data_IF_057873900729
#
_entry.id   IF_057873900729
#
_cell.length_a   1.000
_cell.length_b   1.000
_cell.length_c   1.000
_cell.angle_alpha   90.00
_cell.angle_beta   90.00
_cell.angle_gamma   90.00
#
_symmetry.space_group_name_H-M   'P 1'
#
loop_
_entity.id
_entity.type
_entity.pdbx_description
1 polymer ?
#
# COMPACT_ATOMS: atom_id res chain seq x y z
N UNK A 1 -4.37 7.39 -8.11
CA UNK A 1 -4.00 5.77 -8.56
C UNK A 1 -4.20 5.06 -7.44
N UNK A 2 -4.06 4.01 -7.66
CA UNK A 2 -4.53 2.48 -7.36
C UNK A 2 -2.92 2.04 -6.96
N UNK A 3 -2.80 1.05 -6.10
CA UNK A 3 -1.41 0.53 -5.72
C UNK A 3 -2.14 -1.49 -5.81
N UNK A 4 -1.66 -2.04 -6.57
CA UNK A 4 -2.20 -3.61 -6.46
C UNK A 4 -1.18 -4.55 -6.78
N UNK A 5 -1.24 -5.28 -6.41
CA UNK A 5 -0.07 -6.97 -6.51
C UNK A 5 -0.40 -7.77 -7.51
N UNK A 6 0.51 -7.83 -8.11
CA UNK A 6 0.05 -9.30 -9.50
C UNK A 6 0.59 -10.34 -9.31
N UNK A 7 0.06 -11.34 -9.85
CA UNK A 7 0.62 -12.65 -9.94
C UNK A 7 -0.04 -13.77 -11.54
N UNK A 8 0.42 -14.06 -11.90
CA UNK A 8 0.42 -15.00 -13.15
C UNK A 8 -0.56 -16.04 -12.60
N UNK A 9 -1.62 -16.55 -13.22
CA UNK A 9 -1.90 -17.62 -12.75
C UNK A 9 -2.83 -18.63 -14.83
N UNK A 10 -1.28 -19.29 -15.14
CA UNK A 10 -1.67 -19.97 -16.75
C UNK A 10 -1.86 -18.31 -17.68
N UNK A 11 -2.27 -18.69 -18.63
CA UNK A 11 -2.85 -17.45 -19.20
C UNK A 11 -3.28 -16.12 -18.30
N UNK A 12 -3.72 -15.97 -17.14
CA UNK A 12 -4.48 -15.07 -16.56
C UNK A 12 -3.47 -14.26 -15.66
N UNK A 13 -3.71 -12.94 -15.47
CA UNK A 13 -3.21 -12.04 -14.52
C UNK A 13 -4.26 -12.13 -13.10
N UNK A 14 -3.64 -12.39 -12.03
CA UNK A 14 -4.53 -12.30 -10.70
C UNK A 14 -3.72 -10.87 -10.38
N UNK A 15 -5.13 -9.55 -9.58
CA UNK A 15 -4.57 -8.78 -9.43
C UNK A 15 -5.11 -8.66 -7.61
N UNK A 16 -4.30 -8.45 -6.98
CA UNK A 16 -4.91 -7.65 -5.67
C UNK A 16 -5.00 -6.88 -5.25
N UNK A 17 -5.41 -6.55 -4.71
CA UNK A 17 -5.76 -4.45 -3.91
C UNK A 17 -7.26 -4.44 -3.22
N UNK A 18 -7.21 -3.69 -2.20
CA UNK A 18 -7.82 -3.38 -0.88
C UNK A 18 -9.53 -3.38 -1.67
N UNK A 19 -10.18 -4.23 -0.98
CA UNK A 19 -11.81 -4.37 -1.57
C UNK A 19 -12.53 -3.07 -1.99
N UNK A 20 -12.26 -2.11 -1.29
CA UNK A 20 -13.22 -1.05 -1.25
C UNK A 20 -13.01 -0.06 -2.61
N UNK A 21 -11.51 -0.41 -2.98
CA UNK A 21 -10.68 0.03 -4.81
C UNK A 21 -11.53 -0.78 -5.94
N UNK A 22 -12.17 -1.92 -5.39
CA UNK A 22 -12.03 -3.09 -6.90
C UNK A 22 -13.21 -2.32 -7.79
N UNK A 23 -14.55 -1.85 -7.45
CA UNK A 23 -15.34 -0.96 -8.46
C UNK A 23 -14.24 0.11 -9.40
N UNK A 24 -13.38 0.38 -8.71
CA UNK A 24 -12.82 1.76 -9.24
C UNK A 24 -11.77 1.60 -9.87
N UNK A 25 -11.16 0.23 -10.02
CA UNK A 25 -9.85 -0.04 -10.72
C UNK A 25 -10.85 -0.86 -11.72
N UNK A 26 -12.13 -1.63 -11.84
CA UNK A 26 -12.21 -2.65 -13.15
C UNK A 26 -12.76 -1.63 -13.48
N UNK A 27 -13.61 -0.61 -12.93
CA UNK A 27 -14.02 0.72 -14.31
C UNK A 27 -12.51 1.10 -15.19
N UNK A 28 -11.67 1.78 -13.90
CA UNK A 28 -10.97 2.44 -15.11
C UNK A 28 -10.01 1.27 -15.94
N UNK A 29 -9.67 0.18 -15.55
CA UNK A 29 -8.94 -1.00 -16.64
C UNK A 29 -9.79 -0.99 -17.75
N UNK A 30 -10.74 -1.61 -17.29
CA UNK A 30 -11.93 -1.10 -18.93
C UNK A 30 -12.10 -0.33 -19.88
N UNK A 31 -11.54 0.79 -19.19
CA UNK A 31 -11.59 2.03 -20.15
C UNK A 31 -10.02 1.85 -21.15
N UNK A 32 -9.21 0.76 -20.90
CA UNK A 32 -7.75 0.24 -21.43
C UNK A 32 -8.24 -0.68 -22.66
N UNK A 33 -9.18 -1.42 -22.22
CA UNK A 33 -9.50 -2.89 -22.91
C UNK A 33 -10.14 -2.73 -24.28
N UNK A 34 -11.07 -1.69 -24.57
CA UNK A 34 -11.39 -1.29 -26.04
C UNK A 34 -10.35 -1.91 -27.21
N UNK A 35 -10.81 -2.82 -28.16
CA UNK A 35 -10.42 -3.29 -29.27
C UNK A 35 -9.36 -3.89 -28.85
N UNK A 36 -9.15 -5.01 -27.07
CA UNK A 36 -8.12 -5.99 -26.96
C UNK A 36 -9.50 -6.86 -26.23
N UNK A 37 -8.80 -8.17 -26.57
CA UNK A 37 -9.30 -9.40 -25.81
C UNK A 37 -9.09 -9.69 -25.01
N UNK A 38 -9.27 -8.61 -24.20
CA UNK A 38 -9.52 -8.38 -22.08
C UNK A 38 -10.16 -8.58 -21.69
N UNK A 39 -10.64 -9.80 -20.66
CA UNK A 39 -11.91 -9.57 -20.05
C UNK A 39 -11.42 -9.52 -18.62
N UNK A 40 -11.98 -8.11 -17.68
CA UNK A 40 -11.86 -8.05 -16.27
C UNK A 40 -12.73 -8.15 -15.83
N UNK A 41 -12.92 -8.91 -14.80
CA UNK A 41 -13.61 -9.82 -14.00
C UNK A 41 -12.88 -9.59 -12.37
N UNK A 42 -14.20 -9.46 -11.29
CA UNK A 42 -14.09 -9.95 -9.84
C UNK A 42 -14.02 -11.77 -9.85
N UNK A 43 -13.01 -12.04 -9.34
CA UNK A 43 -13.14 -13.40 -9.03
C UNK A 43 -12.87 -14.06 -7.62
N UNK A 44 -14.04 -14.14 -7.17
CA UNK A 44 -13.97 -15.07 -5.95
C UNK A 44 -13.93 -16.42 -6.21
N UNK A 45 -12.87 -16.93 -6.54
CA UNK A 45 -12.89 -18.80 -6.43
C UNK A 45 -11.24 -18.56 -5.69
N UNK A 46 -10.55 -17.04 -5.15
CA UNK A 46 -9.48 -17.26 -4.55
C UNK A 46 -9.66 -16.85 -3.05
N UNK A 47 -8.90 -17.23 -2.47
CA UNK A 47 -8.62 -16.36 -0.99
C UNK A 47 -7.54 -15.63 -1.19
N UNK A 48 -7.98 -14.50 -0.32
CA UNK A 48 -6.46 -13.52 -0.18
C UNK A 48 -5.99 -13.36 1.19
N UNK A 49 -5.03 -14.26 1.50
CA UNK A 49 -3.75 -14.66 2.54
C UNK A 49 -2.80 -13.59 2.95
N UNK A 50 -3.05 -12.84 3.92
CA UNK A 50 -1.59 -12.69 4.40
C UNK A 50 -0.83 -13.84 5.87
N UNK A 51 0.85 -13.63 5.34
CA UNK A 51 1.51 -14.65 6.28
C UNK A 51 2.56 -13.72 6.65
N UNK A 52 2.33 -13.91 7.90
CA UNK A 52 3.47 -13.14 8.77
C UNK A 52 4.84 -14.63 9.08
N UNK A 53 6.13 -13.95 9.25
CA UNK A 53 7.09 -14.98 9.45
C UNK A 53 7.87 -15.68 8.11
N UNK A 54 8.23 -16.44 8.94
CA UNK A 54 9.18 -17.49 7.53
C UNK A 54 8.28 -19.10 7.57
N UNK A 55 6.77 -18.59 7.71
CA UNK A 55 6.03 -20.07 7.81
C UNK A 55 6.24 -20.70 6.61
N UNK A 56 6.69 -22.07 5.96
CA UNK A 56 6.31 -22.37 4.75
C UNK A 56 4.90 -22.46 4.52
N UNK A 57 4.02 -21.24 3.82
CA UNK A 57 2.67 -21.40 3.74
C UNK A 57 2.64 -21.77 2.39
N UNK A 58 2.34 -22.99 1.62
CA UNK A 58 2.53 -23.62 0.39
C UNK A 58 0.76 -22.73 -0.18
N UNK A 59 1.56 -21.49 -1.02
CA UNK A 59 0.79 -20.36 -1.49
C UNK A 59 0.38 -21.59 -2.62
N UNK A 60 -0.24 -21.76 -3.69
CA UNK A 60 -0.22 -21.21 -4.49
C UNK A 60 0.31 -20.66 -5.86
N UNK A 61 0.31 -19.57 -5.40
CA UNK A 61 0.11 -18.26 -5.49
C UNK A 61 1.01 -16.70 -5.12
N UNK A 62 2.17 -16.90 -4.59
CA UNK A 62 2.58 -16.31 -3.44
C UNK A 62 2.48 -14.25 -4.87
N UNK A 63 2.00 -13.06 -4.05
CA UNK A 63 1.79 -12.54 -4.80
C UNK A 63 3.21 -11.35 -4.84
N UNK A 64 3.77 -10.96 -3.46
CA UNK A 64 4.65 -10.23 -2.88
C UNK A 64 5.08 -10.74 -1.94
N UNK A 65 6.23 -10.27 -1.17
CA UNK A 65 6.96 -10.23 -0.20
C UNK A 65 7.37 -8.89 0.28
N UNK A 66 7.51 -8.30 1.89
CA UNK A 66 8.36 -7.56 2.35
C UNK A 66 8.57 -7.63 3.62
N UNK A 67 9.47 -7.92 3.68
CA UNK A 67 10.07 -8.13 5.34
C UNK A 67 9.67 -9.50 5.76
N UNK A 68 8.86 -9.35 6.73
CA UNK A 68 8.27 -10.46 7.60
C UNK A 68 6.78 -11.11 7.04
N UNK A 69 6.30 -10.39 6.25
CA UNK A 69 4.91 -10.14 5.81
C UNK A 69 4.79 -10.51 3.76
N UNK A 70 4.34 -11.68 3.60
CA UNK A 70 3.51 -12.06 2.42
C UNK A 70 2.40 -11.65 2.35
N UNK A 71 1.72 -10.95 0.91
CA UNK A 71 0.24 -11.61 0.25
C UNK A 71 0.38 -12.82 -1.01
N UNK A 72 -0.39 -13.59 -0.11
CA UNK A 72 -0.67 -14.90 -1.38
C UNK A 72 -2.28 -15.02 -1.27
N UNK A 73 -2.22 -15.94 -3.10
CA UNK A 73 -3.30 -16.61 -3.29
C UNK A 73 -3.56 -17.55 -2.59
N UNK A 74 -4.96 -18.56 -2.64
CA UNK A 74 -4.85 -19.81 -2.71
C UNK A 74 -6.13 -19.95 -3.50
N UNK A 75 -6.50 -20.98 -4.61
CA UNK A 75 -7.72 -21.15 -4.93
C UNK A 75 -8.71 -22.07 -4.13
N UNK A 76 -8.12 -22.33 -3.22
CA UNK A 76 -9.27 -22.94 -1.95
C UNK A 76 -9.29 -22.18 -0.49
N UNK A 77 -10.32 -21.31 -0.07
CA UNK A 77 -10.69 -20.58 1.00
C UNK A 77 -10.20 -21.13 2.03
N UNK A 78 -8.95 -21.23 2.78
CA UNK A 78 -8.80 -21.28 4.17
C UNK A 78 -9.02 -20.87 4.70
N UNK A 79 -9.39 -21.65 6.43
CA UNK A 79 -9.31 -21.10 7.36
C UNK A 79 -8.29 -19.74 8.02
N UNK A 80 -8.47 -19.27 8.31
CA UNK A 80 -7.05 -17.89 9.28
C UNK A 80 -7.15 -18.67 10.56
N UNK A 81 -5.46 -18.73 10.86
CA UNK A 81 -5.50 -19.34 12.10
C UNK A 81 -5.64 -17.98 13.10
N UNK A 82 -4.89 -16.70 12.53
CA UNK A 82 -4.90 -15.65 13.18
C UNK A 82 -6.05 -14.49 12.45
N UNK A 83 -6.20 -13.40 13.39
CA UNK A 83 -6.86 -12.43 13.33
C UNK A 83 -6.20 -11.36 12.04
N UNK A 84 -7.30 -11.18 11.21
CA UNK A 84 -6.83 -9.95 10.37
C UNK A 84 -6.24 -8.93 10.71
N UNK A 85 -6.46 -8.01 11.68
CA UNK A 85 -5.76 -6.87 12.29
C UNK A 85 -4.38 -7.20 12.90
N UNK A 86 -3.59 -8.63 12.92
CA UNK A 86 -2.31 -8.52 12.78
C UNK A 86 -1.48 -8.50 12.00
N UNK A 87 -2.05 -9.02 10.65
CA UNK A 87 -1.77 -9.17 9.53
C UNK A 87 -1.49 -7.70 8.88
N UNK A 88 -2.59 -6.48 9.26
CA UNK A 88 -2.50 -5.31 9.00
C UNK A 88 -1.36 -4.72 9.59
N UNK A 89 -1.46 -4.68 11.26
CA UNK A 89 -0.41 -4.27 11.81
C UNK A 89 1.03 -4.96 10.78
N UNK A 90 1.22 -5.81 11.11
CA UNK A 90 2.35 -6.15 10.69
C UNK A 90 3.02 -5.70 9.16
N UNK A 91 2.02 -5.33 8.00
CA UNK A 91 2.20 -4.71 6.88
C UNK A 91 2.15 -3.19 7.29
N UNK A 92 1.92 -2.44 8.29
CA UNK A 92 2.38 -1.28 8.26
C UNK A 92 3.72 -1.34 9.02
N UNK A 93 4.08 -2.03 10.06
CA UNK A 93 5.59 -1.98 10.67
C UNK A 93 6.10 -2.00 9.23
N UNK A 94 6.36 -3.05 8.57
CA UNK A 94 7.27 -3.19 7.29
C UNK A 94 7.00 -2.71 6.23
N UNK A 95 5.75 -1.36 6.49
CA UNK A 95 5.87 -0.26 5.67
C UNK A 95 5.78 -0.73 4.30
N UNK A 96 4.25 -1.62 4.32
CA UNK A 96 3.62 -2.09 2.77
C UNK A 96 2.65 -1.06 2.14
N UNK A 97 2.69 -0.60 1.29
CA UNK A 97 1.85 0.31 0.13
C UNK A 97 0.64 -0.27 0.23
N UNK A 98 -0.40 0.21 0.37
CA UNK A 98 -1.78 0.43 -0.20
C UNK A 98 -2.78 1.94 -0.52
N UNK A 99 -3.34 1.39 -0.96
CA UNK A 99 -4.22 2.75 -1.44
C UNK A 99 -5.70 2.47 -1.38
N UNK A 100 -6.26 2.94 -0.27
CA UNK A 100 -8.00 2.68 -0.11
C UNK A 100 -8.66 3.54 -0.72
N UNK A 101 -9.75 3.60 -1.01
CA UNK A 101 -10.80 4.98 -1.75
C UNK A 101 -10.75 5.85 -0.93
N UNK A 102 -10.58 6.21 0.74
CA UNK A 102 -10.52 7.16 1.15
C UNK A 102 -8.98 8.25 0.64
N UNK A 103 -7.70 7.25 0.17
CA UNK A 103 -6.68 7.48 -0.49
C UNK A 103 -6.31 8.08 -1.56
N UNK A 104 -7.19 7.51 -2.57
CA UNK A 104 -7.38 7.80 -3.98
C UNK A 104 -6.84 8.90 -4.68
N UNK A 105 -5.91 9.22 -4.98
CA UNK A 105 -5.64 10.10 -5.99
C UNK A 105 -4.55 11.47 -4.80
N UNK A 106 -4.76 10.93 -3.75
CA UNK A 106 -3.56 11.80 -2.61
C UNK A 106 -2.57 11.85 -3.20
N UNK A 107 -1.84 10.40 -3.45
CA UNK A 107 -0.15 10.08 -3.13
C UNK A 107 0.28 10.48 -4.44
N UNK A 108 1.39 9.73 -5.00
CA UNK A 108 2.62 10.10 -6.29
C UNK A 108 3.01 8.91 -5.53
N UNK A 109 3.16 7.23 -6.67
CA UNK A 109 3.95 6.53 -6.40
C UNK A 109 5.59 6.38 -5.34
N UNK A 110 5.99 7.65 -5.57
CA UNK A 110 7.15 7.67 -4.91
C UNK A 110 7.44 7.86 -3.46
N UNK A 111 5.75 9.26 -3.60
CA UNK A 111 5.73 9.14 -1.76
C UNK A 111 5.28 8.45 -0.76
N UNK A 112 4.79 7.32 -1.39
CA UNK A 112 4.97 5.84 -0.98
C UNK A 112 5.56 5.14 -0.76
N UNK A 113 6.77 4.88 -1.34
CA UNK A 113 7.91 3.56 -1.33
C UNK A 113 8.17 3.29 -2.53
N UNK A 114 6.54 3.43 -3.45
CA UNK A 114 6.44 1.74 -4.64
C UNK A 114 7.61 1.89 -4.99
N UNK A 115 8.23 3.20 -5.56
CA UNK A 115 9.88 2.85 -6.53
C UNK A 115 10.67 2.10 -5.62
N UNK A 116 11.16 2.24 -4.20
CA UNK A 116 11.73 1.43 -3.47
C UNK A 116 11.30 -0.17 -3.93
N UNK A 117 9.90 -0.70 -3.97
CA UNK A 117 10.12 -1.63 -3.64
C UNK A 117 9.80 -2.23 -4.67
N UNK A 118 10.12 -1.58 -6.11
CA UNK A 118 9.68 -2.26 -7.39
C UNK A 118 8.37 -2.01 -8.17
N UNK A 119 7.27 -1.50 -7.10
CA UNK A 119 5.96 -0.89 -7.82
C UNK A 119 5.96 0.38 -8.75
N UNK A 120 7.26 0.51 -9.80
CA UNK A 120 7.69 1.62 -10.64
C UNK A 120 8.53 1.24 -11.48
N UNK A 121 8.46 1.11 -12.49
CA UNK A 121 9.72 1.10 -13.83
C UNK A 121 9.27 2.43 -14.67
N UNK A 122 10.91 2.87 -15.01
CA UNK A 122 11.16 4.07 -16.01
C UNK A 122 11.13 3.41 -17.27
N UNK A 123 11.71 2.32 -17.09
CA UNK A 123 11.66 1.33 -19.08
C UNK A 123 10.71 1.14 -19.81
N UNK A 124 9.52 1.10 -19.39
CA UNK A 124 8.43 0.85 -19.84
C UNK A 124 7.64 2.05 -20.70
N UNK A 125 7.02 2.08 -21.77
CA UNK A 125 6.25 3.18 -22.66
C UNK A 125 5.52 3.71 -21.78
N UNK A 126 5.13 4.67 -22.93
CA UNK A 126 4.33 6.09 -22.01
C UNK A 126 3.04 5.52 -20.98
N UNK A 127 2.69 6.21 -20.48
CA UNK A 127 1.55 5.90 -19.47
C UNK A 127 1.12 7.37 -18.69
N UNK A 128 -0.41 7.60 -18.34
CA UNK A 128 -0.58 8.68 -17.71
C UNK A 128 -0.16 9.07 -16.41
N UNK A 129 0.23 10.00 -16.21
CA UNK A 129 0.99 10.69 -15.35
C UNK A 129 2.79 10.78 -15.01
N UNK A 130 3.11 9.91 -16.10
CA UNK A 130 4.61 9.57 -16.29
C UNK A 130 5.46 10.78 -16.14
N UNK A 131 5.27 11.72 -16.21
CA UNK A 131 5.71 12.69 -16.78
C UNK A 131 6.06 13.46 -15.32
N UNK A 132 5.11 13.59 -14.27
CA UNK A 132 5.69 13.87 -12.82
C UNK A 132 6.11 12.58 -12.43
N UNK A 133 6.21 11.40 -12.20
CA UNK A 133 6.86 10.41 -11.94
C UNK A 133 8.32 10.45 -12.29
N UNK A 134 8.36 10.61 -13.29
CA UNK A 134 10.18 10.30 -14.08
C UNK A 134 10.62 11.87 -13.78
N UNK A 135 9.87 12.79 -13.72
CA UNK A 135 10.44 14.18 -13.28
C UNK A 135 10.90 13.71 -11.79
N UNK A 136 10.87 13.53 -11.46
CA UNK A 136 10.77 13.28 -9.78
C UNK A 136 11.91 12.05 -9.34
N UNK A 137 12.03 10.77 -10.64
CA UNK A 137 12.96 10.11 -10.58
C UNK A 137 14.21 11.11 -10.90
N UNK A 138 14.40 11.92 -11.80
CA UNK A 138 15.41 12.74 -12.46
C UNK A 138 15.80 13.60 -11.70
N UNK A 139 15.08 14.00 -10.75
CA UNK A 139 15.40 14.86 -9.95
C UNK A 139 16.23 14.37 -8.78
N UNK A 140 16.16 12.99 -8.57
CA UNK A 140 16.54 11.84 -7.64
C UNK A 140 15.80 12.28 -6.37
N UNK A 141 15.50 12.65 -5.43
CA UNK A 141 14.88 12.80 -4.30
C UNK A 141 13.46 13.33 -4.15
N UNK A 142 12.59 12.38 -3.73
CA UNK A 142 11.01 12.81 -3.71
C UNK A 142 10.84 13.77 -2.44
N UNK A 143 9.83 15.21 -2.38
CA UNK A 143 10.11 16.02 -1.29
C UNK A 143 8.95 14.97 -0.11
N UNK A 144 8.96 14.28 -0.52
CA UNK A 144 7.24 13.54 0.47
C UNK A 144 7.98 12.02 0.62
N UNK A 145 8.05 11.37 1.16
CA UNK A 145 8.44 9.77 1.23
C UNK A 145 7.45 9.18 2.67
N UNK A 146 6.65 8.10 2.39
CA UNK A 146 6.51 7.23 3.87
C UNK A 146 7.55 6.78 4.63
N UNK A 147 7.05 7.28 5.77
CA UNK A 147 7.82 6.16 7.16
C UNK A 147 6.99 5.73 8.07
N UNK A 148 7.35 4.97 8.96
CA UNK A 148 6.50 4.11 9.82
C UNK A 148 6.83 4.66 11.40
N UNK A 149 5.64 5.07 11.89
CA UNK A 149 5.73 5.40 13.18
C UNK A 149 5.04 4.89 14.34
N UNK A 150 5.23 4.43 15.20
CA UNK A 150 4.94 3.95 16.60
C UNK A 150 3.61 4.71 17.48
N UNK A 151 2.31 4.00 18.27
CA UNK A 151 2.22 4.52 18.82
C UNK A 151 1.20 3.63 19.92
N UNK A 152 0.19 4.20 20.74
CA UNK A 152 -1.40 3.20 21.30
C UNK A 152 -1.71 2.24 19.66
N UNK A 153 -2.42 1.08 20.79
CA UNK A 153 -2.98 0.14 19.46
C UNK A 153 -4.48 0.94 19.67
N UNK A 154 -4.59 0.89 18.28
CA UNK A 154 -5.71 1.93 17.36
C UNK A 154 -6.23 0.50 16.04
N UNK A 155 -7.73 0.84 16.21
CA UNK A 155 -8.52 0.20 15.39
C UNK A 155 -8.04 0.55 13.39
N UNK A 156 -7.64 -0.40 12.15
CA UNK A 156 -7.66 -0.17 11.24
C UNK A 156 -8.00 1.17 10.64
N UNK A 157 -7.09 1.71 10.08
CA UNK A 157 -7.87 3.03 9.42
C UNK A 157 -6.85 3.68 8.79
N UNK A 158 -8.03 3.92 7.73
CA UNK A 158 -6.80 4.51 6.00
C UNK A 158 -7.43 5.32 5.86
N UNK A 159 -6.35 7.33 5.95
CA UNK A 159 -6.28 8.15 5.39
C UNK A 159 -6.76 8.95 6.62
N UNK A 160 -5.94 10.50 6.88
CA UNK A 160 -6.50 11.63 7.50
C UNK A 160 -5.41 12.41 7.54
N UNK A 161 -5.11 13.81 7.93
CA UNK A 161 -4.47 14.71 8.50
C UNK A 161 -3.41 13.99 9.67
N UNK A 162 -2.44 14.14 10.31
CA UNK A 162 -1.70 14.20 11.05
C UNK A 162 -0.80 15.41 11.32
N UNK A 163 -0.17 15.88 12.59
CA UNK A 163 -0.36 17.01 13.15
C UNK A 163 0.51 16.88 14.35
N UNK A 164 1.49 18.58 14.04
CA UNK A 164 2.48 18.84 14.92
C UNK A 164 1.72 19.20 16.23
N UNK A 165 2.89 19.38 17.23
CA UNK A 165 2.04 19.82 18.36
C UNK A 165 0.83 21.07 18.71
N UNK A 166 1.36 21.96 17.60
CA UNK A 166 0.21 23.51 17.62
C UNK A 166 -0.84 22.94 16.42
N UNK A 167 -1.12 21.99 16.52
CA UNK A 167 -2.08 21.43 15.82
C UNK A 167 -2.34 21.78 13.99
N UNK A 168 -0.70 22.01 13.10
CA UNK A 168 -0.97 22.42 11.64
C UNK A 168 -0.74 21.07 11.66
N UNK A 169 -1.06 20.67 10.27
CA UNK A 169 -0.83 19.58 9.65
C UNK A 169 0.24 19.23 9.06
N UNK A 170 0.87 18.30 9.03
CA UNK A 170 2.70 18.08 8.88
C UNK A 170 2.41 16.87 7.81
N UNK A 171 1.58 15.87 7.95
CA UNK A 171 1.72 14.22 7.23
C UNK A 171 0.35 13.79 6.90
N UNK A 172 0.19 12.78 6.28
CA UNK A 172 -1.09 12.44 5.84
C UNK A 172 -0.98 11.11 6.28
N UNK A 173 -1.67 10.63 6.62
CA UNK A 173 -2.03 8.76 7.13
C UNK A 173 -2.25 8.16 5.40
N UNK A 174 -1.39 6.89 5.39
CA UNK A 174 -1.88 6.55 4.30
C UNK A 174 -2.69 5.40 4.83
N UNK A 175 -2.33 4.76 6.18
CA UNK A 175 -2.88 3.91 7.02
C UNK A 175 -2.35 3.25 8.42
N UNK A 176 -2.99 3.18 9.48
CA UNK A 176 -2.86 2.31 10.59
C UNK A 176 -3.17 0.98 10.92
N UNK A 177 -2.58 0.29 11.72
CA UNK A 177 -3.83 -0.68 12.29
C UNK A 177 -2.40 -1.34 13.59
N UNK A 178 -3.21 -1.67 14.53
CA UNK A 178 -2.50 -1.62 15.55
C UNK A 178 -1.62 -1.00 16.02
N UNK A 179 -0.03 -0.82 16.37
CA UNK A 179 0.38 0.16 17.14
C UNK A 179 1.23 0.65 16.03
N UNK A 180 1.42 0.56 14.62
CA UNK A 180 2.08 1.22 13.29
C UNK A 180 0.95 1.86 12.51
N UNK A 181 1.64 3.29 12.26
CA UNK A 181 0.96 3.80 11.22
C UNK A 181 1.75 4.04 10.02
N UNK A 182 1.52 3.42 9.03
CA UNK A 182 2.52 4.57 8.20
C UNK A 182 2.26 5.47 7.44
N UNK A 183 2.94 6.44 7.41
CA UNK A 183 2.73 7.76 7.01
C UNK A 183 3.47 8.51 6.30
N UNK A 184 2.97 9.20 5.42
CA UNK A 184 3.45 9.86 3.94
C UNK A 184 4.06 11.23 4.77
N UNK A 185 4.99 11.99 4.79
CA UNK A 185 5.58 13.18 5.62
C UNK A 185 6.70 13.40 4.78
N UNK A 186 7.07 15.07 5.27
CA UNK A 186 8.13 15.52 3.77
C UNK A 186 9.88 15.08 4.82
N UNK A 187 10.45 15.35 3.64
CA UNK A 187 12.20 13.83 3.83
C UNK A 187 13.01 15.00 4.63
N UNK A 188 13.02 16.39 3.96
CA UNK A 188 13.89 17.26 5.12
C UNK A 188 13.60 17.81 6.55
N UNK A 189 12.27 17.55 6.73
CA UNK A 189 11.67 17.59 7.92
C UNK A 189 10.98 16.81 8.39
N UNK A 190 11.32 15.31 8.37
CA UNK A 190 10.28 14.31 9.28
C UNK A 190 10.24 14.54 10.61
N UNK A 191 8.94 14.60 10.57
CA UNK A 191 8.61 14.72 12.49
C UNK A 191 8.79 13.73 12.94
N UNK A 192 9.55 13.81 14.38
CA UNK A 192 10.00 13.04 15.46
C UNK A 192 8.66 12.43 16.28
N UNK A 193 7.88 12.75 16.25
CA UNK A 193 6.17 12.72 16.30
C UNK A 193 5.59 13.69 16.09
N UNK A 194 4.03 13.07 15.61
CA UNK A 194 2.97 13.52 15.24
C UNK A 194 1.66 13.26 16.29
N UNK A 195 1.07 13.70 15.97
CA UNK A 195 -0.47 13.60 16.70
C UNK A 195 -1.66 13.02 15.97
N UNK A 196 -2.18 12.56 16.09
CA UNK A 196 -3.59 12.05 15.68
C UNK A 196 -4.64 12.78 16.02
N UNK A 197 -5.93 13.01 14.89
CA UNK A 197 -6.96 13.78 15.12
C UNK A 197 -7.27 13.86 16.58
N UNK A 198 -7.51 12.35 17.34
CA UNK A 198 -7.98 12.56 18.79
C UNK A 198 -6.61 12.95 19.52
N UNK A 199 -5.49 13.76 19.77
CA UNK A 199 -4.73 14.32 20.29
C UNK A 199 -3.65 13.07 20.62
N UNK A 200 -3.45 11.72 19.98
CA UNK A 200 -2.53 10.91 20.50
C UNK A 200 -1.32 11.09 19.90
N UNK A 201 -0.25 10.93 20.24
CA UNK A 201 0.87 10.96 19.79
C UNK A 201 1.72 9.96 19.20
N UNK A 202 2.10 9.72 17.95
CA UNK A 202 2.91 8.35 17.31
C UNK A 202 4.31 9.24 17.50
N UNK A 203 4.79 8.18 16.89
CA UNK A 203 6.46 8.87 17.37
C UNK A 203 7.56 7.63 16.15
N UNK A 204 8.17 8.36 15.33
CA UNK A 204 8.65 7.75 14.40
C UNK A 204 9.67 6.34 14.63
N UNK A 205 9.43 5.58 14.03
CA UNK A 205 9.82 4.18 14.21
C UNK A 205 11.22 4.24 13.48
N UNK A 206 11.01 3.60 11.82
CA UNK A 206 11.88 3.97 11.04
C UNK A 206 11.46 4.28 9.64
N UNK A 207 12.88 5.16 8.59
CA UNK A 207 12.13 5.46 7.32
C UNK A 207 12.48 4.00 6.83
N UNK A 208 11.27 3.61 5.69
CA UNK A 208 11.60 2.62 4.87
C UNK A 208 12.35 3.44 3.43
N UNK A 209 13.46 2.91 3.31
CA UNK A 209 13.90 3.01 2.25
C UNK A 209 14.63 1.84 1.63
#
# INVERSE_FOLDING_TARGET
MSVFYLTKSGSDVLIVTPRDTIDSLCRRLTLYTLRRHVRIAVDESFGVFGVIGTAHFNAAYPCYTQGAVTLALTPTPKSSDADEDLWWEAAAYEGLPFVFIKTQGIFLPQSINLDLIGGVTFGKGCYVGQEIVSRIHSLGTPSRRAAVYEGSNTPFKAGGDLFDENRNPRAVLIYQAGRYSFVECAVRDTPQTLYLENGQPITLLSRTH
#
